data_IF_760232363508
#
_entry.id   IF_760232363508
#
_cell.length_a   1.000
_cell.length_b   1.000
_cell.length_c   1.000
_cell.angle_alpha   90.00
_cell.angle_beta   90.00
_cell.angle_gamma   90.00
#
_symmetry.space_group_name_H-M   'P 1'
#
loop_
_entity.id
_entity.type
_entity.pdbx_description
1 polymer ?
#
# COMPACT_ATOMS: atom_id res chain seq x y z
N UNK A 1 -18.29 20.53 5.32
CA UNK A 1 -17.32 20.01 4.26
C UNK A 1 -16.45 19.60 5.26
N UNK A 2 -15.74 19.88 5.44
CA UNK A 2 -13.84 19.41 6.44
C UNK A 2 -14.33 18.64 7.55
N UNK A 3 -15.18 18.74 8.38
CA UNK A 3 -15.61 18.42 9.36
C UNK A 3 -15.99 16.69 8.61
N UNK A 4 -17.58 16.51 7.84
CA UNK A 4 -17.61 14.73 7.20
C UNK A 4 -16.83 14.21 6.30
N UNK A 5 -15.73 15.31 5.14
CA UNK A 5 -14.76 14.24 5.07
C UNK A 5 -13.95 14.10 5.96
N UNK A 6 -13.08 14.25 6.96
CA UNK A 6 -12.49 13.79 8.19
C UNK A 6 -12.90 12.67 8.62
N UNK A 7 -14.63 12.33 9.05
CA UNK A 7 -15.28 11.65 9.37
C UNK A 7 -15.83 9.99 8.73
N UNK A 8 -15.81 10.48 7.14
CA UNK A 8 -15.55 9.63 6.23
C UNK A 8 -14.17 8.53 6.10
N UNK A 9 -13.55 9.42 5.89
CA UNK A 9 -12.01 8.96 5.88
C UNK A 9 -11.51 8.30 7.06
N UNK A 10 -11.71 8.35 8.14
CA UNK A 10 -11.48 7.47 9.47
C UNK A 10 -12.13 6.69 9.55
N UNK A 11 -13.58 6.52 9.44
CA UNK A 11 -14.43 5.62 9.39
C UNK A 11 -13.79 4.19 8.46
N UNK A 12 -13.59 4.85 6.97
CA UNK A 12 -13.42 3.76 6.08
C UNK A 12 -11.35 3.81 6.09
N UNK A 13 -10.61 3.90 6.86
CA UNK A 13 -9.47 3.90 6.96
C UNK A 13 -9.31 3.14 8.20
N UNK A 14 -9.94 3.39 9.40
CA UNK A 14 -9.96 2.12 10.29
C UNK A 14 -10.14 1.08 10.76
N UNK A 15 -11.07 0.41 9.43
CA UNK A 15 -11.45 -0.70 9.44
C UNK A 15 -10.99 -1.85 8.93
N UNK A 16 -9.68 -1.48 7.88
CA UNK A 16 -8.93 -2.22 7.15
C UNK A 16 -7.89 -1.73 7.17
N UNK A 17 -6.95 -2.79 6.54
CA UNK A 17 -5.26 -2.94 6.35
C UNK A 17 -4.78 -2.19 5.66
N UNK A 18 -3.42 -2.22 5.51
CA UNK A 18 -3.22 -1.34 4.30
C UNK A 18 -3.29 -1.93 2.74
N UNK A 19 -3.61 -3.37 2.38
CA UNK A 19 -3.53 -4.34 1.08
C UNK A 19 -5.36 -3.45 0.90
N UNK A 20 -6.24 -3.81 1.65
CA UNK A 20 -7.80 -3.12 1.48
C UNK A 20 -7.83 -1.77 1.49
N UNK A 21 -6.65 -1.31 2.09
CA UNK A 21 -6.94 0.47 1.69
C UNK A 21 -6.14 1.01 0.80
N UNK A 22 -5.35 0.27 0.20
CA UNK A 22 -4.77 0.61 -0.79
C UNK A 22 -6.26 0.26 -2.00
N UNK A 23 -6.66 -0.93 -2.01
CA UNK A 23 -7.83 -1.53 -3.05
C UNK A 23 -8.97 -0.52 -3.11
N UNK A 24 -9.30 0.35 -2.18
CA UNK A 24 -10.31 1.54 -1.97
C UNK A 24 -9.89 2.59 -2.69
N UNK A 25 -8.27 2.58 -2.42
CA UNK A 25 -8.00 4.34 -3.51
C UNK A 25 -7.77 4.00 -4.99
N UNK A 26 -7.69 3.04 -5.42
CA UNK A 26 -7.45 2.80 -6.94
C UNK A 26 -9.08 3.04 -7.65
N UNK A 27 -9.96 2.75 -7.39
CA UNK A 27 -11.09 2.75 -7.83
C UNK A 27 -11.64 4.54 -7.63
N UNK A 28 -11.08 4.70 -6.21
CA UNK A 28 -11.21 6.46 -5.51
C UNK A 28 -12.49 5.99 -4.75
N UNK A 29 -12.92 4.75 -4.26
CA UNK A 29 -14.33 4.48 -3.74
C UNK A 29 -14.14 5.56 -2.48
N UNK A 30 -13.27 6.07 -1.53
CA UNK A 30 -14.08 6.81 -0.43
C UNK A 30 -13.94 8.14 -1.16
N UNK A 31 -13.33 8.86 -2.24
CA UNK A 31 -14.00 10.13 -3.03
C UNK A 31 -15.07 10.08 -3.35
N UNK A 32 -15.57 9.29 -4.05
CA UNK A 32 -17.60 9.12 -4.63
C UNK A 32 -17.92 9.17 -3.14
N UNK A 33 -17.89 8.52 -2.23
CA UNK A 33 -18.70 8.03 -1.02
C UNK A 33 -18.66 10.30 -0.31
N UNK A 34 -17.10 10.67 -0.26
CA UNK A 34 -17.41 11.84 0.26
C UNK A 34 -18.56 12.84 -0.89
N UNK A 35 -18.14 13.00 -1.92
CA UNK A 35 -19.37 13.65 -3.38
C UNK A 35 -20.94 13.54 -2.63
N UNK A 36 -21.19 11.89 -2.39
CA UNK A 36 -22.91 11.77 -1.93
C UNK A 36 -23.00 12.19 -0.99
N UNK A 37 -21.59 11.88 0.31
CA UNK A 37 -22.29 12.12 1.89
C UNK A 37 -22.43 14.34 1.74
N UNK A 38 -21.69 14.88 0.74
CA UNK A 38 -21.34 16.24 0.66
C UNK A 38 -22.37 16.91 -0.33
N UNK A 39 -22.74 16.42 -1.03
CA UNK A 39 -23.70 17.22 -2.13
C UNK A 39 -25.08 17.68 -1.65
N UNK A 40 -25.59 17.23 -0.36
CA UNK A 40 -26.49 17.43 0.48
C UNK A 40 -26.04 19.34 1.07
N UNK A 41 -25.21 19.54 1.34
CA UNK A 41 -24.31 21.07 1.78
C UNK A 41 -23.85 21.54 0.76
N UNK A 42 -22.59 21.26 -0.34
CA UNK A 42 -22.36 21.72 -1.45
C UNK A 42 -21.81 20.99 -2.11
N UNK A 43 -22.37 20.94 -3.77
CA UNK A 43 -21.65 19.94 -5.12
C UNK A 43 -20.32 20.24 -4.71
N UNK A 44 -19.69 19.25 -3.96
CA UNK A 44 -18.06 18.62 -4.76
C UNK A 44 -18.14 17.58 -6.02
N UNK A 45 -16.99 18.52 -6.82
CA UNK A 45 -16.72 17.42 -7.81
C UNK A 45 -15.02 17.16 -7.86
N UNK A 46 -14.72 16.36 -8.07
CA UNK A 46 -12.58 15.86 -8.24
C UNK A 46 -12.50 15.67 -6.72
N UNK A 47 -12.59 14.93 -6.21
CA UNK A 47 -12.58 14.44 -4.64
C UNK A 47 -11.49 13.18 -4.54
N UNK A 48 -10.29 13.66 -4.73
CA UNK A 48 -9.08 12.80 -4.57
C UNK A 48 -8.19 12.56 -3.39
N UNK A 49 -7.74 11.72 -2.83
CA UNK A 49 -6.73 11.84 -2.02
C UNK A 49 -5.18 11.98 -2.52
N UNK A 50 -4.61 13.12 -2.25
CA UNK A 50 -3.47 13.80 -3.44
C UNK A 50 -2.25 12.93 -2.24
N UNK A 51 -1.81 12.23 -1.29
CA UNK A 51 -0.91 12.18 -0.50
C UNK A 51 -1.40 11.18 0.42
N UNK A 52 -0.38 9.93 0.71
CA UNK A 52 -0.77 9.70 1.93
C UNK A 52 0.42 9.16 2.25
N UNK A 53 1.07 9.22 3.68
CA UNK A 53 2.59 9.04 4.31
C UNK A 53 2.65 8.36 5.49
N UNK A 54 2.91 7.50 5.16
CA UNK A 54 3.44 6.69 6.39
C UNK A 54 4.22 6.62 7.41
N UNK A 55 3.91 7.16 8.63
CA UNK A 55 4.82 8.27 9.72
C UNK A 55 5.65 7.14 10.34
N UNK A 56 4.44 6.26 11.10
CA UNK A 56 5.33 4.71 11.71
C UNK A 56 5.15 3.81 10.94
N UNK A 57 6.25 3.34 10.57
CA UNK A 57 6.49 2.01 9.91
C UNK A 57 6.46 0.70 10.77
N UNK A 58 5.40 0.18 10.47
CA UNK A 58 5.52 -0.97 11.52
C UNK A 58 6.84 -1.79 11.29
N UNK A 59 7.06 -2.74 12.31
CA UNK A 59 8.40 -3.92 12.03
C UNK A 59 8.36 -4.63 10.78
N UNK A 60 8.98 -4.67 9.82
CA UNK A 60 9.89 -5.41 8.89
C UNK A 60 8.73 -6.96 9.41
N UNK A 61 8.28 -7.67 8.63
CA UNK A 61 7.76 -9.15 8.86
C UNK A 61 7.89 -9.83 8.00
N UNK A 62 8.72 -10.73 7.40
CA UNK A 62 8.81 -11.24 6.40
C UNK A 62 7.00 -12.18 6.01
N UNK A 63 6.65 -12.65 7.20
CA UNK A 63 5.40 -13.45 6.87
C UNK A 63 4.15 -12.69 6.35
N UNK A 64 4.40 -11.42 6.65
CA UNK A 64 3.02 -10.88 6.40
C UNK A 64 3.45 -9.54 5.21
N UNK A 65 4.95 -9.76 4.66
CA UNK A 65 5.15 -9.18 3.39
C UNK A 65 5.10 -10.36 2.36
N UNK A 66 5.05 -11.77 3.02
CA UNK A 66 4.87 -13.17 1.64
C UNK A 66 3.32 -13.00 1.43
N UNK A 67 2.46 -13.10 2.35
CA UNK A 67 1.20 -12.68 2.37
C UNK A 67 0.96 -11.33 1.24
N UNK A 68 1.04 -10.43 1.23
CA UNK A 68 1.35 -9.56 0.26
C UNK A 68 1.32 -9.60 -1.27
N UNK A 69 2.73 -10.16 -1.33
CA UNK A 69 3.56 -10.86 -2.81
C UNK A 69 3.01 -12.17 -2.79
N UNK A 70 2.37 -13.24 -2.47
CA UNK A 70 1.94 -14.68 -2.94
C UNK A 70 0.63 -14.16 -3.65
N UNK A 71 -0.35 -13.19 -2.99
CA UNK A 71 -1.49 -13.18 -4.12
C UNK A 71 -1.87 -12.51 -5.54
N UNK A 72 -0.48 -11.83 -6.00
CA UNK A 72 -0.37 -11.31 -7.14
C UNK A 72 0.18 -12.23 -8.21
N UNK A 73 -1.16 -13.46 -8.66
CA UNK A 73 -1.43 -13.74 -10.13
C UNK A 73 -1.85 -13.07 -10.76
N UNK A 74 -0.70 -12.68 -12.09
CA UNK A 74 -0.96 -11.96 -12.97
C UNK A 74 -0.29 -10.72 -13.07
N UNK A 75 1.17 -10.59 -13.11
CA UNK A 75 1.93 -10.25 -14.11
C UNK A 75 3.83 -10.23 -13.97
N UNK A 76 4.04 -11.27 -14.00
CA UNK A 76 5.33 -11.90 -13.73
C UNK A 76 5.77 -11.36 -14.84
N UNK A 77 6.70 -9.98 -14.82
CA UNK A 77 7.19 -9.42 -16.07
C UNK A 77 8.31 -10.22 -15.95
N UNK A 78 8.73 -10.08 -17.70
CA UNK A 78 9.72 -10.82 -18.29
C UNK A 78 10.75 -10.99 -17.43
N UNK A 79 11.69 -12.25 -16.85
CA UNK A 79 12.92 -11.88 -16.83
C UNK A 79 14.05 -11.83 -17.35
N UNK A 80 14.49 -10.71 -17.81
CA UNK A 80 15.70 -10.00 -18.27
C UNK A 80 16.71 -10.46 -17.32
N UNK A 81 17.50 -10.94 -18.43
CA UNK A 81 18.76 -11.90 -18.17
C UNK A 81 19.90 -10.76 -18.23
N UNK A 82 20.61 -11.17 -16.90
CA UNK A 82 21.54 -10.23 -16.43
C UNK A 82 23.07 -11.20 -16.70
N UNK A 83 23.43 -10.36 -18.04
CA UNK A 83 25.01 -11.73 -18.51
C UNK A 83 25.26 -11.87 -17.07
N UNK A 84 25.67 -13.00 -17.14
CA UNK A 84 26.85 -13.77 -15.74
C UNK A 84 28.07 -13.41 -16.50
N UNK A 85 29.03 -12.70 -16.23
CA UNK A 85 30.75 -12.52 -15.62
C UNK A 85 30.01 -11.25 -15.16
N UNK A 86 30.98 -11.17 -13.39
CA UNK A 86 32.04 -11.76 -13.17
C UNK A 86 31.97 -12.37 -11.80
N UNK A 87 32.16 -12.97 -11.46
CA UNK A 87 32.58 -13.65 -10.06
C UNK A 87 33.34 -12.48 -9.06
N UNK A 88 33.80 -12.15 -8.05
CA UNK A 88 34.33 -11.98 -6.88
C UNK A 88 34.20 -13.05 -5.79
N UNK A 89 34.86 -14.18 -5.86
CA UNK A 89 34.65 -15.05 -4.39
C UNK A 89 35.53 -13.89 -3.09
N UNK A 90 34.57 -13.70 -2.00
CA UNK A 90 35.23 -14.18 -0.98
C UNK A 90 34.02 -13.45 0.43
N UNK A 91 33.79 -14.22 1.38
CA UNK A 91 34.89 -15.61 2.30
C UNK A 91 33.32 -15.62 2.85
N UNK A 92 33.02 -16.95 3.00
CA UNK A 92 32.30 -17.11 4.39
C UNK A 92 33.14 -16.95 5.82
N UNK A 93 31.90 -16.29 6.76
CA UNK A 93 32.78 -16.66 7.78
C UNK A 93 31.66 -17.09 8.92
N UNK A 94 32.15 -18.33 9.09
CA UNK A 94 31.02 -19.39 9.72
C UNK A 94 31.19 -18.44 11.00
N UNK A 95 30.06 -18.77 11.59
CA UNK A 95 29.48 -18.89 13.40
C UNK A 95 29.98 -20.57 13.78
N UNK A 96 31.21 -20.13 14.37
CA UNK A 96 31.23 -21.24 15.70
C UNK A 96 31.37 -20.53 17.10
N UNK A 97 31.20 -21.30 18.26
CA UNK A 97 31.36 -20.49 19.74
C UNK A 97 32.45 -20.92 20.06
N UNK A 98 32.61 -20.08 21.13
CA UNK A 98 33.78 -20.42 22.41
C UNK A 98 33.21 -18.82 23.29
#
# INVERSE_FOLDING_TARGET
IRRKMREIMINQATSCDLKELVRKFIPEMIGKEIEKATSSIYPLQNVFIRKVKILKAPKFDLGKLMEVHGDYSEDVGTKVERPAEEAVVEGATEIVGA
#
